data_IF_905364777303
#
_entry.id   IF_905364777303
#
_cell.length_a   1.000
_cell.length_b   1.000
_cell.length_c   1.000
_cell.angle_alpha   90.00
_cell.angle_beta   90.00
_cell.angle_gamma   90.00
#
_symmetry.space_group_name_H-M   'P 1'
#
loop_
_entity.id
_entity.type
_entity.pdbx_description
1 polymer ?
#
# COMPACT_ATOMS: atom_id res chain seq x y z
N UNK A 1 -20.79 9.26 2.38
CA UNK A 1 -20.06 8.62 3.30
C UNK A 1 -19.06 8.86 2.99
N UNK A 2 -17.73 9.00 4.55
CA UNK A 2 -16.34 8.77 4.36
C UNK A 2 -16.11 7.84 4.84
N UNK A 3 -15.44 7.15 4.30
CA UNK A 3 -14.17 6.00 4.67
C UNK A 3 -12.88 6.15 5.15
N UNK A 4 -12.59 5.80 6.20
CA UNK A 4 -11.13 6.22 6.47
C UNK A 4 -10.28 4.60 7.08
N UNK A 5 -9.08 4.84 6.46
CA UNK A 5 -8.47 3.42 7.03
C UNK A 5 -7.19 4.34 7.30
N UNK A 6 -6.25 3.39 8.34
CA UNK A 6 -5.22 4.33 9.04
C UNK A 6 -4.09 2.28 9.13
N UNK A 7 -3.24 2.75 8.77
CA UNK A 7 -1.99 1.74 8.71
C UNK A 7 -0.69 2.45 9.05
N UNK A 8 0.08 1.70 10.05
CA UNK A 8 1.80 2.09 10.54
C UNK A 8 2.63 1.23 9.50
N UNK A 9 3.51 2.02 8.81
CA UNK A 9 4.25 1.32 8.01
C UNK A 9 5.70 1.11 8.79
N UNK A 10 5.56 -0.13 9.47
CA UNK A 10 7.02 -0.74 9.79
C UNK A 10 7.91 -1.66 9.79
N UNK A 11 7.70 -1.87 8.49
CA UNK A 11 8.29 -2.95 7.33
C UNK A 11 9.57 -1.98 7.08
N UNK A 12 10.33 -2.62 6.03
CA UNK A 12 11.77 -2.70 5.17
C UNK A 12 11.83 -0.88 5.01
N UNK A 13 12.35 -0.39 5.26
CA UNK A 13 13.18 0.73 5.14
C UNK A 13 13.24 0.67 3.65
N UNK A 14 12.97 -0.09 2.64
CA UNK A 14 13.22 -0.31 1.38
C UNK A 14 11.71 -0.05 0.90
N UNK A 15 11.40 0.85 0.27
CA UNK A 15 9.88 1.48 -0.12
C UNK A 15 8.91 1.69 0.62
N UNK A 16 9.50 2.41 1.65
CA UNK A 16 8.78 2.71 2.37
C UNK A 16 7.69 3.56 2.18
N UNK A 17 7.95 4.45 1.60
CA UNK A 17 7.18 5.84 0.95
C UNK A 17 5.90 4.71 -0.20
N UNK A 18 6.51 4.06 -0.57
CA UNK A 18 5.13 3.15 -1.42
C UNK A 18 4.51 2.43 -1.07
N UNK A 19 4.92 1.63 0.53
CA UNK A 19 3.85 0.74 0.71
C UNK A 19 3.02 1.92 1.55
N UNK A 20 3.58 2.73 2.11
CA UNK A 20 2.53 4.05 2.70
C UNK A 20 1.60 4.09 1.87
N UNK A 21 1.50 4.77 0.85
CA UNK A 21 0.36 5.44 -0.24
C UNK A 21 -0.35 3.90 -0.42
N UNK A 22 0.22 2.86 -0.92
CA UNK A 22 -0.53 1.80 -1.45
C UNK A 22 -1.30 0.68 -0.49
N UNK A 23 -0.90 0.69 0.38
CA UNK A 23 -1.54 -0.34 1.78
C UNK A 23 -3.11 1.12 1.82
N UNK A 24 -2.76 1.85 2.44
CA UNK A 24 -4.09 2.65 3.25
C UNK A 24 -4.89 2.87 1.56
N UNK A 25 -4.23 2.95 0.40
CA UNK A 25 -5.27 3.65 -0.56
C UNK A 25 -5.92 1.88 -1.25
N UNK A 26 -5.27 0.77 -0.85
CA UNK A 26 -6.23 -0.43 -1.50
C UNK A 26 -7.36 -0.58 -0.60
N UNK A 27 -6.83 -0.58 0.55
CA UNK A 27 -8.12 -0.73 2.31
C UNK A 27 -9.56 0.26 1.62
N UNK A 28 -8.83 1.68 1.32
CA UNK A 28 -10.23 2.55 1.01
C UNK A 28 -10.45 2.00 -0.66
N UNK A 29 -10.14 1.77 -1.63
CA UNK A 29 -10.01 1.13 -2.62
C UNK A 29 -11.43 -0.15 -2.66
N UNK A 30 -11.27 -0.63 -1.84
CA UNK A 30 -11.37 -2.64 -1.38
C UNK A 30 -13.13 -2.05 -0.87
N UNK A 31 -13.33 -0.94 -0.23
CA UNK A 31 -14.29 -0.43 0.16
C UNK A 31 -15.24 -0.27 -0.75
N UNK A 32 -14.80 -0.08 -2.28
CA UNK A 32 -15.31 0.46 -3.15
C UNK A 32 -15.50 2.32 -2.91
N UNK A 33 -15.00 2.66 -2.35
CA UNK A 33 -14.32 4.63 -2.33
C UNK A 33 -13.65 5.05 -2.94
N UNK A 34 -13.69 6.03 -3.68
CA UNK A 34 -13.02 6.88 -4.53
C UNK A 34 -11.88 7.76 -3.48
N UNK A 35 -10.70 6.97 -3.48
CA UNK A 35 -9.61 7.99 -2.81
C UNK A 35 -9.60 9.11 -3.05
N UNK A 36 -9.34 9.99 -1.63
CA UNK A 36 -8.98 11.37 -2.14
C UNK A 36 -8.40 11.87 -1.51
N UNK A 37 -7.59 11.15 -0.84
CA UNK A 37 -6.16 11.80 -0.46
C UNK A 37 -5.35 11.06 0.84
N UNK A 38 -4.41 11.36 0.97
CA UNK A 38 -3.59 11.25 2.13
C UNK A 38 -3.29 11.92 3.83
N UNK A 39 -3.56 11.82 4.96
CA UNK A 39 -2.41 12.39 5.98
C UNK A 39 -1.66 11.44 6.45
N UNK A 40 -0.27 11.83 7.01
CA UNK A 40 1.10 11.47 7.15
C UNK A 40 1.29 11.57 8.82
N UNK A 41 2.49 10.86 9.27
CA UNK A 41 2.21 10.84 10.54
C UNK A 41 3.94 10.43 10.71
N UNK A 42 4.82 11.43 10.60
CA UNK A 42 6.16 10.56 10.41
C UNK A 42 7.17 10.21 11.50
N UNK A 43 7.48 9.93 12.50
CA UNK A 43 8.27 9.66 13.37
C UNK A 43 10.10 8.88 12.88
N UNK A 44 10.61 9.88 13.16
CA UNK A 44 11.84 9.45 12.67
C UNK A 44 13.19 9.25 14.05
N UNK A 45 14.23 8.43 13.92
CA UNK A 45 15.04 8.31 15.06
C UNK A 45 15.92 9.51 15.12
N UNK A 46 16.68 10.34 16.09
CA UNK A 46 17.51 11.32 15.63
C UNK A 46 19.08 11.48 14.89
N UNK A 47 19.20 10.15 14.28
CA UNK A 47 20.61 9.82 13.58
C UNK A 47 19.80 10.36 11.76
N UNK A 48 18.35 9.94 11.73
CA UNK A 48 17.86 10.87 10.76
C UNK A 48 18.04 11.85 9.86
N UNK A 49 18.75 12.04 8.57
CA UNK A 49 19.33 13.05 8.08
C UNK A 49 18.03 13.58 7.19
N UNK A 50 18.16 15.04 7.43
CA UNK A 50 16.90 15.84 6.04
C UNK A 50 17.21 15.20 4.80
N UNK A 51 18.21 14.63 4.46
CA UNK A 51 18.13 13.90 2.71
C UNK A 51 17.64 12.73 2.63
N UNK A 52 16.87 12.14 3.69
CA UNK A 52 16.40 10.85 4.40
C UNK A 52 15.22 10.93 3.93
N UNK A 53 14.63 12.10 5.22
CA UNK A 53 13.15 12.83 4.97
C UNK A 53 12.58 13.16 3.53
N UNK A 54 13.23 13.88 3.10
CA UNK A 54 13.65 14.42 1.64
C UNK A 54 13.14 13.25 0.67
N UNK A 55 14.18 12.34 0.79
CA UNK A 55 13.82 11.19 -0.25
C UNK A 55 12.80 10.61 0.35
N UNK A 56 12.16 10.52 1.25
CA UNK A 56 10.75 9.71 2.00
C UNK A 56 9.70 10.63 0.95
N UNK A 57 9.67 11.38 1.32
CA UNK A 57 8.59 12.42 0.26
C UNK A 57 8.46 12.42 -0.86
N UNK A 58 9.74 12.77 -1.17
CA UNK A 58 9.54 12.57 -2.68
C UNK A 58 9.01 11.19 -3.51
N UNK A 59 8.90 10.17 -2.92
CA UNK A 59 7.97 8.75 -2.85
C UNK A 59 7.04 8.84 -2.87
N UNK A 60 6.86 9.08 -1.51
CA UNK A 60 5.21 9.38 -1.53
C UNK A 60 4.68 10.20 -2.47
N UNK A 61 5.42 11.23 -2.83
CA UNK A 61 4.67 12.41 -3.25
C UNK A 61 4.84 11.74 -5.06
N UNK A 62 5.26 10.99 -5.13
CA UNK A 62 5.65 10.33 -6.81
C UNK A 62 4.42 9.01 -7.01
N UNK A 63 3.99 8.42 -5.74
CA UNK A 63 3.21 7.30 -5.48
C UNK A 63 1.96 8.10 -5.67
N UNK A 64 1.26 8.98 -4.86
CA UNK A 64 -0.37 9.82 -5.07
C UNK A 64 -0.21 10.59 -6.32
N UNK A 65 0.99 10.87 -6.66
CA UNK A 65 0.65 11.40 -7.94
C UNK A 65 0.48 10.50 -9.62
N UNK A 66 0.91 9.08 -9.39
CA UNK A 66 0.72 8.01 -10.04
C UNK A 66 -1.38 7.88 -9.49
N UNK A 67 -1.75 7.68 -8.88
CA UNK A 67 -2.97 7.51 -8.14
C UNK A 67 -3.85 8.46 -8.10
N UNK A 68 -3.21 10.04 -8.63
CA UNK A 68 -4.07 10.94 -8.84
C UNK A 68 -4.43 11.38 -7.13
N UNK A 69 -4.09 11.38 -6.46
CA UNK A 69 -4.37 11.64 -4.83
C UNK A 69 -3.50 12.45 -4.09
N UNK A 70 -4.15 13.41 -3.24
CA UNK A 70 -3.09 14.27 -2.62
C UNK A 70 -2.91 13.74 -1.17
N UNK A 71 -1.60 15.05 -0.97
CA UNK A 71 -1.12 14.82 0.47
C UNK A 71 -2.22 15.81 1.43
N UNK A 72 -3.25 15.54 2.07
CA UNK A 72 -3.88 16.41 2.98
C UNK A 72 -2.97 17.29 3.79
N UNK A 73 -2.30 16.59 4.32
CA UNK A 73 -1.56 17.02 5.67
C UNK A 73 -0.56 16.18 6.45
N UNK A 74 -0.08 16.33 7.78
CA UNK A 74 -0.26 15.60 8.22
C UNK A 74 1.24 15.95 9.56
N UNK A 75 2.11 15.35 10.25
CA UNK A 75 2.90 15.77 11.14
C UNK A 75 4.15 14.75 11.49
N UNK A 76 5.38 15.58 11.37
CA UNK A 76 6.76 15.50 11.73
C UNK A 76 7.29 15.37 12.49
N UNK A 77 8.02 14.40 13.15
CA UNK A 77 8.75 14.12 14.54
C UNK A 77 9.94 13.45 14.53
N UNK A 78 11.13 14.16 15.33
CA UNK A 78 12.45 13.31 15.48
C UNK A 78 12.45 12.85 16.80
N UNK A 79 12.26 11.48 17.38
CA UNK A 79 12.35 11.39 18.94
C UNK A 79 13.05 10.52 18.67
N UNK A 80 13.29 10.05 20.27
CA UNK A 80 14.36 8.52 20.85
C UNK A 80 13.59 7.60 20.81
N UNK A 81 11.83 7.80 20.82
CA UNK A 81 10.51 6.57 21.14
C UNK A 81 10.66 5.58 19.63
N UNK A 82 11.64 5.98 18.89
CA UNK A 82 11.48 4.61 17.37
C UNK A 82 13.07 4.61 17.13
N UNK A 83 13.57 3.53 16.57
CA UNK A 83 14.89 3.07 16.05
C UNK A 83 15.02 3.14 14.60
N UNK A 84 14.01 3.06 14.28
CA UNK A 84 13.52 3.37 12.47
C UNK A 84 12.55 4.47 12.40
N UNK A 85 12.76 4.85 11.45
CA UNK A 85 11.54 5.59 10.71
C UNK A 85 10.15 4.61 10.42
N UNK A 86 9.17 4.73 11.36
CA UNK A 86 7.91 4.87 11.19
C UNK A 86 6.84 5.71 10.46
N UNK A 87 6.25 5.34 9.33
CA UNK A 87 5.32 5.96 8.56
C UNK A 87 3.85 6.22 8.99
N UNK A 88 3.32 6.52 9.77
CA UNK A 88 1.46 6.12 9.42
C UNK A 88 0.59 7.16 8.68
N UNK A 89 -0.05 6.09 7.88
CA UNK A 89 -0.56 6.99 7.35
C UNK A 89 -2.08 6.75 7.36
N UNK A 90 -2.59 7.62 7.05
CA UNK A 90 -4.22 7.64 7.52
C UNK A 90 -5.08 8.42 5.73
N UNK A 91 -5.67 7.35 5.95
CA UNK A 91 -6.39 7.36 3.80
C UNK A 91 -7.76 8.08 4.29
N UNK A 92 -8.29 8.93 3.38
CA UNK A 92 -9.51 9.59 3.22
C UNK A 92 -10.11 9.32 2.05
N UNK A 93 -11.30 8.45 1.68
CA UNK A 93 -12.13 8.03 0.77
C UNK A 93 -13.18 8.68 0.73
N UNK A 94 -14.46 8.68 -0.52
CA UNK A 94 -15.06 9.10 -0.03
C UNK A 94 -16.25 8.43 -1.47
N UNK A 95 -17.70 7.60 -1.33
CA UNK A 95 -18.83 7.39 -1.82
C UNK A 95 -20.22 7.30 -1.56
N UNK A 96 -20.90 7.36 -2.59
CA UNK A 96 -22.57 7.49 -1.85
C UNK A 96 -22.37 6.22 -0.78
N UNK A 97 -23.71 6.65 0.07
CA UNK A 97 -24.08 5.62 1.22
C UNK A 97 -24.88 4.53 0.26
N UNK A 98 -25.49 4.51 -0.59
CA UNK A 98 -26.13 3.59 -1.48
C UNK A 98 -25.34 2.83 -1.98
N UNK A 99 -23.90 2.79 -2.42
CA UNK A 99 -22.54 2.32 -3.12
C UNK A 99 -22.01 1.34 -2.50
N UNK A 100 -22.04 1.28 -0.99
CA UNK A 100 -21.10 1.02 -0.15
C UNK A 100 -20.85 -0.90 -0.51
N UNK A 101 -19.87 -1.18 -1.08
CA UNK A 101 -19.62 -2.68 -1.35
C UNK A 101 -18.91 -3.64 0.05
N UNK A 102 -19.70 -4.57 0.22
CA UNK A 102 -19.32 -5.18 2.45
C UNK A 102 -18.60 -6.23 1.77
N UNK A 103 -17.27 -6.95 2.83
CA UNK A 103 -16.32 -7.70 2.22
C UNK A 103 -17.25 -9.30 2.38
N UNK A 104 -18.70 -9.05 3.28
CA UNK A 104 -19.89 -9.93 2.96
C UNK A 104 -21.08 -10.05 2.30
N UNK A 105 -20.70 -9.58 1.46
CA UNK A 105 -21.82 -9.55 0.06
C UNK A 105 -21.57 -10.08 -0.82
N UNK A 106 -20.79 -11.04 -1.00
CA UNK A 106 -20.83 -12.54 -1.77
C UNK A 106 -21.77 -13.19 -1.48
N UNK A 107 -22.57 -14.06 -2.82
CA UNK A 107 -22.91 -15.26 -2.62
C UNK A 107 -22.96 -16.51 -3.44
N UNK A 108 -23.59 -17.78 -3.30
CA UNK A 108 -23.33 -18.81 -3.74
C UNK A 108 -23.41 -18.87 -5.66
N UNK A 109 -22.57 -19.27 -6.36
CA UNK A 109 -22.98 -18.80 -7.82
C UNK A 109 -22.30 -17.86 -8.46
N UNK A 110 -21.61 -16.94 -7.41
CA UNK A 110 -20.72 -16.09 -8.01
C UNK A 110 -19.17 -16.81 -8.15
N UNK A 111 -18.42 -15.76 -9.40
CA UNK A 111 -17.12 -16.05 -9.66
C UNK A 111 -16.11 -15.28 -8.63
N UNK A 112 -14.85 -15.95 -8.19
CA UNK A 112 -13.74 -15.64 -7.45
C UNK A 112 -12.52 -15.23 -8.64
N UNK A 113 -12.71 -13.69 -8.61
CA UNK A 113 -11.54 -13.43 -9.51
C UNK A 113 -10.59 -12.59 -8.55
N UNK A 114 -8.92 -12.85 -8.77
CA UNK A 114 -7.70 -12.57 -8.08
C UNK A 114 -7.47 -11.33 -9.56
N UNK A 115 -7.32 -10.56 -9.32
CA UNK A 115 -6.24 -9.67 -10.25
C UNK A 115 -5.00 -9.70 -11.00
N UNK A 116 -4.13 -9.98 -9.82
CA UNK A 116 -2.64 -9.91 -9.69
C UNK A 116 -2.46 -11.40 -9.08
N UNK A 117 -1.05 -11.90 -8.83
CA UNK A 117 -0.07 -13.11 -8.35
C UNK A 117 -0.41 -13.02 -7.15
N UNK A 118 -0.62 -14.55 -6.02
CA UNK A 118 -0.29 -14.65 -5.17
C UNK A 118 1.31 -14.28 -4.70
N UNK A 119 1.70 -13.63 -3.39
CA UNK A 119 2.74 -13.93 -3.09
C UNK A 119 3.20 -11.98 -3.53
N UNK A 120 2.70 -11.63 -3.74
CA UNK A 120 3.24 -10.69 -5.20
C UNK A 120 4.21 -10.06 -3.87
N UNK A 121 3.28 -9.01 -3.15
CA UNK A 121 4.24 -8.32 -1.74
C UNK A 121 5.55 -8.91 -0.92
N UNK A 122 5.07 -9.96 -0.66
CA UNK A 122 5.91 -10.54 0.08
C UNK A 122 7.42 -10.85 -0.73
N UNK A 123 6.84 -11.61 -2.40
CA UNK A 123 8.38 -11.76 -3.10
C UNK A 123 9.12 -10.32 -2.96
N UNK A 124 8.54 -9.27 -2.97
CA UNK A 124 9.31 -8.16 -3.41
C UNK A 124 10.50 -7.90 -1.98
N UNK A 125 9.57 -7.82 -1.40
CA UNK A 125 10.13 -7.50 0.37
C UNK A 125 11.31 -8.45 0.51
N UNK A 126 10.87 -9.59 0.10
CA UNK A 126 12.19 -11.05 0.63
C UNK A 126 13.29 -10.51 -0.46
N UNK A 127 13.17 -10.58 -1.57
CA UNK A 127 14.22 -10.05 -2.54
C UNK A 127 14.76 -8.87 -2.24
N UNK A 128 14.24 -7.63 -2.04
CA UNK A 128 15.14 -6.51 -1.46
C UNK A 128 15.48 -6.84 -0.35
N UNK A 129 14.92 -7.76 0.97
CA UNK A 129 15.69 -7.40 2.37
C UNK A 129 16.82 -9.01 2.39
N UNK A 130 16.44 -9.25 1.50
CA UNK A 130 17.61 -10.65 1.30
C UNK A 130 18.79 -10.60 -0.32
N UNK A 131 18.57 -9.62 -0.98
CA UNK A 131 19.43 -9.70 -1.98
C UNK A 131 20.63 -9.75 -2.40
N UNK A 132 21.57 -9.90 -1.50
CA UNK A 132 22.91 -10.43 -1.17
C UNK A 132 22.67 -11.66 -0.91
N UNK A 133 21.86 -12.36 -0.15
CA UNK A 133 21.63 -14.29 -0.23
C UNK A 133 21.32 -14.71 -1.83
N UNK A 134 20.01 -13.98 -1.83
CA UNK A 134 19.73 -14.54 -3.12
C UNK A 134 20.56 -14.61 -4.31
N UNK A 135 21.42 -13.39 -4.33
CA UNK A 135 22.45 -13.66 -5.23
C UNK A 135 23.38 -14.42 -5.59
N UNK A 136 23.73 -15.43 -4.52
CA UNK A 136 24.74 -16.21 -4.39
C UNK A 136 23.91 -17.65 -5.26
N UNK A 137 22.45 -17.85 -5.02
CA UNK A 137 21.92 -18.69 -5.56
C UNK A 137 20.96 -18.17 -6.85
N UNK A 138 21.14 -17.45 -7.47
CA UNK A 138 20.30 -16.78 -8.47
C UNK A 138 20.62 -16.12 -9.20
N UNK A 139 20.68 -15.49 -10.46
CA UNK A 139 21.16 -14.27 -11.52
C UNK A 139 20.63 -12.66 -10.67
N UNK A 140 21.09 -11.71 -11.04
CA UNK A 140 20.74 -10.51 -10.86
C UNK A 140 19.44 -10.56 -11.36
N UNK A 141 19.35 -10.48 -12.84
CA UNK A 141 17.67 -9.94 -13.32
C UNK A 141 16.71 -10.68 -12.83
N UNK A 142 17.00 -12.20 -12.24
CA UNK A 142 15.88 -12.89 -11.50
C UNK A 142 15.32 -12.16 -9.63
N UNK A 143 16.43 -11.39 -9.45
CA UNK A 143 16.14 -10.91 -8.56
C UNK A 143 16.11 -9.54 -8.68
N UNK A 144 16.50 -8.89 -9.56
CA UNK A 144 16.04 -7.40 -10.13
C UNK A 144 13.99 -7.29 -10.60
N UNK A 145 13.73 -8.62 -11.72
CA UNK A 145 12.39 -8.70 -11.25
C UNK A 145 11.40 -9.08 -10.13
N UNK A 146 12.12 -9.60 -9.45
CA UNK A 146 11.11 -9.57 -7.94
C UNK A 146 10.90 -8.51 -7.01
N UNK A 147 12.47 -7.66 -7.07
CA UNK A 147 12.26 -6.46 -6.59
C UNK A 147 11.11 -6.02 -6.89
N UNK A 148 10.69 -5.89 -8.34
CA UNK A 148 10.00 -4.75 -9.03
C UNK A 148 8.57 -5.28 -8.93
N UNK A 149 7.80 -6.25 -8.17
CA UNK A 149 7.03 -6.40 -8.27
C UNK A 149 6.17 -5.66 -7.23
N UNK A 150 6.82 -4.88 -6.26
CA UNK A 150 6.79 -3.70 -5.97
C UNK A 150 5.66 -2.74 -6.43
N UNK A 151 5.92 -2.79 -7.37
CA UNK A 151 5.47 -1.80 -8.29
C UNK A 151 3.58 -2.15 -8.76
N UNK A 152 3.35 -3.12 -8.89
CA UNK A 152 2.24 -3.97 -9.53
C UNK A 152 1.46 -4.31 -7.91
N UNK A 153 2.01 -3.64 -6.75
CA UNK A 153 0.63 -3.66 -5.24
C UNK A 153 -0.37 -2.52 -5.97
N UNK A 154 -0.40 -1.90 -5.71
CA UNK A 154 -1.80 -1.04 -5.78
C UNK A 154 -3.06 -1.24 -6.84
N UNK A 155 -3.96 -2.19 -6.10
CA UNK A 155 -5.43 -2.46 -6.59
C UNK A 155 -6.46 -1.61 -7.05
N UNK A 156 -6.21 0.11 -6.28
CA UNK A 156 -6.55 0.90 -7.04
C UNK A 156 -7.62 0.87 -8.53
N UNK A 157 -6.61 0.83 -9.14
CA UNK A 157 -7.33 0.45 -10.51
C UNK A 157 -8.22 -0.45 -10.68
N UNK A 158 -8.19 -1.11 -10.24
CA UNK A 158 -9.22 -3.02 -10.12
C UNK A 158 -10.34 -3.08 -9.37
N UNK A 159 -9.80 -1.96 -8.52
CA UNK A 159 -11.09 -1.93 -7.66
C UNK A 159 -12.34 -0.44 -7.95
N UNK A 160 -11.53 0.28 -9.11
CA UNK A 160 -12.80 1.04 -9.85
C UNK A 160 -13.14 0.67 -10.96
N UNK A 161 -12.76 -0.33 -11.38
CA UNK A 161 -13.22 -1.44 -12.34
C UNK A 161 -14.19 -2.05 -11.87
N UNK A 162 -14.00 -3.01 -11.08
CA UNK A 162 -14.94 -3.77 -10.04
C UNK A 162 -16.27 -3.39 -9.80
N UNK A 163 -15.89 -1.62 -9.21
CA UNK A 163 -17.06 -1.14 -8.61
C UNK A 163 -17.83 -0.81 -10.02
N UNK A 164 -17.43 -0.58 -11.27
CA UNK A 164 -17.96 0.03 -12.63
C UNK A 164 -19.08 -1.22 -12.63
N UNK A 165 -17.95 -1.98 -12.81
CA UNK A 165 -19.02 -3.37 -12.98
C UNK A 165 -19.94 -4.29 -11.93
N UNK A 166 -19.89 -3.29 -10.81
CA UNK A 166 -21.23 -3.96 -9.57
C UNK A 166 -20.29 -5.05 -9.40
N UNK A 167 -19.40 -5.72 -9.04
CA UNK A 167 -18.57 -6.27 -7.68
C UNK A 167 -19.49 -6.39 -6.55
N UNK A 168 -19.48 -7.87 -6.02
CA UNK A 168 -20.94 -7.57 -4.85
C UNK A 168 -20.02 -7.80 -3.50
N UNK A 169 -18.09 -8.53 -3.48
CA UNK A 169 -17.53 -8.62 -2.10
C UNK A 169 -15.69 -7.66 -3.06
N UNK A 170 -15.32 -7.07 -2.25
CA UNK A 170 -13.84 -6.81 -2.52
C UNK A 170 -13.02 -7.09 -1.36
N UNK A 171 -11.78 -7.61 -1.66
CA UNK A 171 -10.53 -7.68 -0.87
C UNK A 171 -9.18 -7.76 -1.47
N UNK A 172 -8.22 -6.79 -0.51
CA UNK A 172 -7.12 -7.24 -1.22
C UNK A 172 -6.20 -8.47 0.08
N UNK A 173 -5.68 -8.74 -1.13
CA UNK A 173 -4.92 -10.01 0.18
C UNK A 173 -3.18 -9.66 0.71
N UNK A 174 -3.17 -8.92 1.58
CA UNK A 174 -2.28 -8.57 2.24
C UNK A 174 -1.80 -9.58 3.09
N UNK A 175 -1.68 -9.27 4.17
CA UNK A 175 -0.85 -9.78 5.19
C UNK A 175 -2.35 -11.17 5.47
N UNK A 176 -1.59 -12.30 5.69
CA UNK A 176 -1.88 -13.72 5.59
C UNK A 176 -2.15 -14.18 4.14
N UNK A 177 -2.04 -13.27 2.93
CA UNK A 177 -1.95 -13.71 1.98
C UNK A 177 -3.59 -14.06 1.44
N UNK A 178 -3.54 -15.09 0.34
CA UNK A 178 -5.32 -15.31 0.03
C UNK A 178 -5.92 -16.17 0.64
N UNK A 179 -5.08 -16.55 1.84
CA UNK A 179 -5.94 -17.35 3.20
C UNK A 179 -6.17 -16.31 4.20
N UNK A 180 -5.96 -15.30 4.59
CA UNK A 180 -5.73 -14.80 5.67
C UNK A 180 -7.32 -13.86 6.08
#
# INVERSE_FOLDING_TARGET
AFILSTDPITGTVHDIGKLAVHITANDIATSGAEVIGIMLSILLPEETGEADLKSLMQDIEGECKKLNIEILGGHTEVTKAVNQPIVTVTGVGRMKRSEVIKTAGAVPGQDIVMTKWAGLEGTAIIAAAREQELLSKYNSGFIDGAKKMIDDISVVPEARIAREHKATSMHDATEGGVFG
#
